data_IF_918600913605
#
_entry.id   IF_918600913605
#
_cell.length_a   1.000
_cell.length_b   1.000
_cell.length_c   1.000
_cell.angle_alpha   90.00
_cell.angle_beta   90.00
_cell.angle_gamma   90.00
#
_symmetry.space_group_name_H-M   'P 1'
#
loop_
_entity.id
_entity.type
_entity.pdbx_description
1 polymer ?
#
# COMPACT_ATOMS: atom_id res chain seq x y z
N UNK A 1 10.67 41.68 -0.58
CA UNK A 1 11.88 39.60 -0.68
C UNK A 1 10.45 39.24 -0.85
N UNK A 2 10.24 38.26 -1.69
CA UNK A 2 9.46 37.04 -2.39
C UNK A 2 9.49 35.82 -1.75
N UNK A 3 9.51 35.40 -0.63
CA UNK A 3 9.66 33.90 -0.29
C UNK A 3 9.70 32.75 -1.30
N UNK A 4 11.14 32.24 -1.47
CA UNK A 4 11.49 30.86 -2.60
C UNK A 4 10.39 30.05 -1.75
N UNK A 5 9.31 29.98 -2.40
CA UNK A 5 8.52 28.80 -1.94
C UNK A 5 9.27 26.82 -2.69
N UNK A 6 10.51 27.31 -2.61
CA UNK A 6 11.33 26.24 -3.40
C UNK A 6 11.80 24.85 -2.65
N UNK A 7 11.30 24.80 -1.47
CA UNK A 7 11.31 23.91 -0.76
C UNK A 7 10.36 23.40 0.15
N UNK A 8 8.56 23.72 -0.15
CA UNK A 8 7.67 22.97 -0.03
C UNK A 8 7.94 21.30 -0.23
N UNK A 9 8.65 20.45 1.14
CA UNK A 9 8.71 18.73 0.43
C UNK A 9 7.32 18.56 -0.48
N UNK A 10 7.55 18.14 -1.76
CA UNK A 10 6.39 17.47 -2.48
C UNK A 10 5.64 16.14 -1.70
N UNK A 11 4.48 16.05 -1.46
CA UNK A 11 4.09 15.50 -0.11
C UNK A 11 3.64 14.85 -1.38
N UNK A 12 3.69 13.39 -1.80
CA UNK A 12 3.57 12.17 -2.34
C UNK A 12 2.33 11.52 -1.90
N UNK A 13 1.07 11.33 -2.43
CA UNK A 13 0.13 10.66 -1.58
C UNK A 13 0.04 9.79 -2.96
N UNK A 14 -0.39 8.11 -2.06
CA UNK A 14 -0.94 6.87 -2.60
C UNK A 14 -1.94 6.97 -2.30
N UNK A 15 -3.11 6.28 -2.89
CA UNK A 15 -4.62 5.91 -2.71
C UNK A 15 -4.81 4.54 -2.82
N UNK A 16 -5.61 3.86 -1.92
CA UNK A 16 -5.29 2.55 -2.42
C UNK A 16 -6.95 2.61 -3.58
N UNK A 17 -6.62 1.74 -4.67
CA UNK A 17 -7.68 1.21 -5.24
C UNK A 17 -9.37 0.95 -4.89
N UNK A 18 -9.12 0.40 -3.74
CA UNK A 18 -9.99 -0.45 -3.73
C UNK A 18 -10.47 -0.28 -2.04
N UNK A 19 -9.83 0.71 -1.16
CA UNK A 19 -10.88 1.05 0.17
C UNK A 19 -10.62 2.48 0.45
N UNK A 20 -10.05 2.80 -0.42
CA UNK A 20 -9.76 4.65 0.03
C UNK A 20 -8.80 4.89 0.68
N UNK A 21 -7.77 4.52 1.29
CA UNK A 21 -6.86 4.32 2.50
C UNK A 21 -5.75 5.34 1.75
N UNK A 22 -5.36 6.19 2.43
CA UNK A 22 -4.55 6.94 1.81
C UNK A 22 -3.33 6.84 2.82
N UNK A 23 -2.01 6.83 1.89
CA UNK A 23 -0.56 7.06 2.54
C UNK A 23 0.45 8.30 1.88
N UNK A 24 0.52 8.85 2.93
CA UNK A 24 1.37 10.33 2.52
C UNK A 24 2.92 10.44 2.72
N UNK A 25 4.08 10.62 1.98
CA UNK A 25 5.38 10.88 2.60
C UNK A 25 6.30 12.04 2.05
N UNK A 26 6.91 12.55 2.51
CA UNK A 26 7.97 13.83 2.03
C UNK A 26 9.14 13.80 1.67
N UNK A 27 8.95 12.63 0.60
CA UNK A 27 10.39 12.27 0.25
C UNK A 27 10.67 13.28 -1.39
N UNK A 28 11.60 12.82 -1.30
CA UNK A 28 12.87 13.91 -2.06
C UNK A 28 12.42 13.52 -3.31
N UNK A 29 12.09 12.86 -4.11
CA UNK A 29 11.92 12.42 -5.40
C UNK A 29 10.99 11.03 -5.53
N UNK A 30 10.12 10.83 -6.88
CA UNK A 30 9.31 9.28 -7.07
C UNK A 30 9.79 8.31 -6.42
N UNK A 31 11.14 8.19 -6.62
CA UNK A 31 11.66 6.32 -6.84
C UNK A 31 12.03 6.52 -4.97
N UNK A 32 11.86 7.37 -4.16
CA UNK A 32 12.01 7.43 -3.04
C UNK A 32 10.82 7.34 -2.15
N UNK A 33 9.96 8.06 -2.87
CA UNK A 33 8.37 8.28 -2.55
C UNK A 33 7.50 6.29 -2.33
N UNK A 34 8.48 6.03 -3.73
CA UNK A 34 8.01 4.48 -3.90
C UNK A 34 8.18 3.26 -2.93
N UNK A 35 9.70 3.70 -2.64
CA UNK A 35 10.50 2.97 -1.81
C UNK A 35 9.49 3.09 -0.25
N UNK A 36 9.46 4.29 -0.09
CA UNK A 36 8.87 4.55 1.27
C UNK A 36 7.50 3.77 1.68
N UNK A 37 7.01 3.74 0.38
CA UNK A 37 5.40 3.44 0.66
C UNK A 37 5.50 1.56 0.65
N UNK A 38 6.35 1.35 -0.49
CA UNK A 38 6.56 -0.29 -0.46
C UNK A 38 7.18 -1.06 1.01
N UNK A 39 8.13 -0.31 1.95
CA UNK A 39 8.87 -0.10 3.12
C UNK A 39 7.60 -0.20 4.16
N UNK A 40 6.58 0.80 3.57
CA UNK A 40 5.16 0.53 4.68
C UNK A 40 4.20 -0.78 4.07
N UNK A 41 4.44 -1.76 3.42
CA UNK A 41 3.67 -2.45 3.07
C UNK A 41 2.53 -2.23 1.64
N UNK A 42 2.74 -0.92 0.79
CA UNK A 42 2.11 -0.92 -0.08
C UNK A 42 2.55 -1.46 -1.21
N UNK A 43 1.59 -2.00 -2.41
CA UNK A 43 1.59 -1.98 -3.58
C UNK A 43 1.52 -1.05 -4.22
N UNK A 44 2.63 -0.48 -4.93
CA UNK A 44 2.50 1.01 -5.55
C UNK A 44 2.73 0.52 -7.82
N UNK A 45 2.55 1.31 -7.91
CA UNK A 45 2.51 1.15 -9.31
C UNK A 45 0.71 1.52 -10.29
N UNK A 46 0.41 0.75 -11.30
CA UNK A 46 -0.92 1.44 -11.82
C UNK A 46 -2.22 1.11 -10.77
N UNK A 47 -2.18 0.19 -9.95
CA UNK A 47 -3.29 -0.17 -9.38
C UNK A 47 -2.56 -0.14 -7.55
N UNK A 48 -2.60 0.73 -6.89
CA UNK A 48 -1.91 0.93 -6.19
C UNK A 48 -2.95 0.42 -5.01
N UNK A 49 -2.23 -0.58 -4.15
CA UNK A 49 -3.04 -1.06 -2.79
C UNK A 49 -2.52 -0.78 -1.39
N UNK A 50 -3.35 -0.72 -0.50
CA UNK A 50 -2.83 -0.46 0.64
C UNK A 50 -2.26 -1.89 1.44
N UNK A 51 -1.76 -2.44 2.65
CA UNK A 51 -1.43 -3.25 3.11
C UNK A 51 -2.44 -4.65 3.42
N UNK A 52 -3.89 -3.44 3.99
CA UNK A 52 -4.84 -4.61 3.83
C UNK A 52 -5.44 -5.18 2.95
N UNK A 53 -5.24 -4.41 2.05
CA UNK A 53 -6.05 -4.85 0.63
C UNK A 53 -5.41 -5.52 -0.09
N UNK A 54 -4.00 -5.85 0.11
CA UNK A 54 -2.36 -6.06 -0.54
C UNK A 54 -2.51 -7.56 0.22
N UNK A 55 -2.86 -8.25 1.46
CA UNK A 55 -2.94 -8.83 2.26
C UNK A 55 -3.99 -10.12 1.62
N UNK A 56 -5.82 -9.36 1.57
CA UNK A 56 -6.69 -10.13 0.97
C UNK A 56 -6.62 -10.50 -0.08
N UNK A 57 -5.51 -9.82 -1.04
CA UNK A 57 -5.47 -10.02 -2.00
C UNK A 57 -4.24 -11.30 -2.49
N UNK A 58 -3.90 -11.88 -1.21
CA UNK A 58 -2.91 -12.84 -1.36
C UNK A 58 -3.98 -14.12 -0.76
N UNK A 59 -4.62 -15.38 -1.36
CA UNK A 59 -4.96 -16.01 -0.73
C UNK A 59 -4.13 -16.83 0.24
N UNK A 60 -4.90 -16.67 1.59
CA UNK A 60 -3.82 -17.61 2.37
C UNK A 60 -3.89 -19.42 2.32
N UNK A 61 -3.36 -20.03 1.86
CA UNK A 61 -3.41 -21.37 2.04
C UNK A 61 -4.22 -21.82 2.88
N UNK A 62 -4.61 -21.17 3.88
CA UNK A 62 -5.60 -22.03 4.86
C UNK A 62 -6.71 -22.08 5.70
N UNK A 63 -7.64 -22.05 4.63
CA UNK A 63 -9.02 -21.95 4.28
C UNK A 63 -9.75 -22.89 3.58
N UNK A 64 -9.47 -24.19 3.36
CA UNK A 64 -9.85 -25.35 2.93
C UNK A 64 -10.19 -26.57 3.50
N UNK A 65 -9.79 -26.86 4.47
CA UNK A 65 -9.40 -28.24 4.86
C UNK A 65 -10.59 -28.34 6.53
N UNK A 66 -11.75 -28.50 6.40
CA UNK A 66 -12.49 -29.26 7.74
C UNK A 66 -12.80 -30.31 6.99
N UNK A 67 -11.65 -31.53 6.85
CA UNK A 67 -12.06 -32.94 6.95
C UNK A 67 -13.00 -33.51 7.79
N UNK A 68 -14.44 -33.46 7.56
CA UNK A 68 -15.18 -34.25 8.53
C UNK A 68 -14.73 -35.67 8.42
N UNK A 69 -13.74 -36.58 9.50
CA UNK A 69 -13.82 -37.98 9.20
C UNK A 69 -14.71 -38.16 10.25
N UNK A 70 -15.91 -38.29 9.15
CA UNK A 70 -17.13 -39.63 9.61
C UNK A 70 -17.14 -40.16 8.92
N UNK A 71 -16.84 -41.39 8.80
CA UNK A 71 -17.75 -42.73 8.11
C UNK A 71 -17.18 -43.94 8.79
N UNK A 72 -18.02 -44.36 9.81
CA UNK A 72 -18.27 -45.36 10.68
C UNK A 72 -18.46 -46.44 9.58
#
# INVERSE_FOLDING_TARGET
MRHDDWHAPRNWLFRCSRCDHWYRTAARNESAADFSARTNGWVVGENPLCPGCASVAIPHPDTNTSIDINAA
#
